data_IF_001255193842
#
_entry.id   IF_001255193842
#
_cell.length_a   1.000
_cell.length_b   1.000
_cell.length_c   1.000
_cell.angle_alpha   90.00
_cell.angle_beta   90.00
_cell.angle_gamma   90.00
#
_symmetry.space_group_name_H-M   'P 1'
#
loop_
_entity.id
_entity.type
_entity.pdbx_description
1 polymer ?
#
# COMPACT_ATOMS: atom_id res chain seq x y z
N UNK A 1 19.52 22.19 -16.43
CA UNK A 1 18.51 21.85 -16.49
C UNK A 1 17.36 22.49 -15.93
N UNK A 2 16.47 23.94 -16.12
CA UNK A 2 15.66 24.19 -15.44
C UNK A 2 14.56 23.71 -15.31
N UNK A 3 14.03 23.43 -14.15
CA UNK A 3 12.12 23.18 -13.94
C UNK A 3 11.32 24.51 -14.05
N UNK A 4 10.70 24.49 -15.10
CA UNK A 4 9.77 25.51 -15.28
C UNK A 4 8.66 25.34 -14.58
N UNK A 5 7.90 25.95 -13.23
CA UNK A 5 7.37 25.56 -12.47
C UNK A 5 5.91 25.73 -12.82
N UNK A 6 5.99 26.01 -14.28
CA UNK A 6 4.40 25.97 -15.27
C UNK A 6 4.16 24.45 -15.26
N UNK A 7 5.48 23.54 -15.55
CA UNK A 7 5.62 22.37 -15.81
C UNK A 7 5.18 21.59 -14.62
N UNK A 8 5.72 21.74 -13.69
CA UNK A 8 4.98 21.02 -11.94
C UNK A 8 3.68 21.46 -12.13
N UNK A 9 3.12 22.76 -11.95
CA UNK A 9 2.24 22.70 -11.48
C UNK A 9 0.85 22.09 -12.72
N UNK A 10 1.27 22.10 -13.78
CA UNK A 10 0.13 21.10 -14.73
C UNK A 10 -0.01 19.99 -14.44
N UNK A 11 1.47 19.09 -13.78
CA UNK A 11 1.65 17.79 -13.46
C UNK A 11 1.02 17.38 -11.96
N UNK A 12 0.80 18.22 -11.26
CA UNK A 12 0.31 18.46 -9.88
C UNK A 12 -1.16 19.10 -10.23
N UNK A 13 -2.01 19.23 -11.09
CA UNK A 13 -3.23 19.82 -11.30
C UNK A 13 -3.45 18.62 -12.42
N UNK A 14 -2.73 17.90 -13.00
CA UNK A 14 -3.24 15.84 -13.91
C UNK A 14 -3.13 15.08 -13.12
N UNK A 15 -2.74 15.23 -11.73
CA UNK A 15 -2.86 13.91 -10.94
C UNK A 15 -3.89 14.71 -9.87
N UNK A 16 -4.17 15.63 -9.19
CA UNK A 16 -5.48 15.80 -8.38
C UNK A 16 -6.87 15.67 -9.53
N UNK A 17 -7.05 15.91 -11.02
CA UNK A 17 -7.88 15.89 -11.83
C UNK A 17 -8.13 13.95 -11.78
N UNK A 18 -7.08 13.01 -12.14
CA UNK A 18 -6.93 11.60 -12.25
C UNK A 18 -7.00 11.20 -10.95
N UNK A 19 -7.26 12.01 -9.90
CA UNK A 19 -7.94 11.55 -8.56
C UNK A 19 -9.03 11.00 -8.06
N UNK A 20 -9.63 9.69 -8.89
CA UNK A 20 -10.92 9.35 -8.87
C UNK A 20 -11.25 8.71 -6.89
N UNK A 21 -11.84 10.08 -6.19
CA UNK A 21 -12.10 9.15 -4.87
C UNK A 21 -13.27 8.34 -4.72
N UNK A 22 -13.01 7.46 -5.60
CA UNK A 22 -14.01 6.02 -5.24
C UNK A 22 -13.31 5.01 -4.44
N UNK A 23 -14.20 4.98 -3.36
CA UNK A 23 -14.09 3.77 -2.80
C UNK A 23 -13.96 2.59 -2.78
N UNK A 24 -12.32 2.34 -2.85
CA UNK A 24 -11.81 0.93 -3.46
C UNK A 24 -12.55 -0.41 -1.74
N UNK A 25 -13.03 -1.22 -1.64
CA UNK A 25 -13.13 -2.36 -0.78
C UNK A 25 -11.67 -3.13 -1.10
N UNK A 26 -10.90 -3.00 0.07
CA UNK A 26 -9.97 -3.97 0.66
C UNK A 26 -10.00 -4.66 1.35
N UNK A 27 -9.31 -5.32 1.23
CA UNK A 27 -9.40 -6.56 2.55
C UNK A 27 -7.63 -6.25 3.68
N UNK A 28 -8.38 -5.86 4.89
CA UNK A 28 -7.78 -5.49 5.78
C UNK A 28 -7.59 -6.84 6.85
N UNK A 29 -6.08 -6.21 7.95
CA UNK A 29 -5.74 -7.02 8.90
C UNK A 29 -4.75 -6.36 9.79
N UNK A 30 -5.05 -6.76 11.05
CA UNK A 30 -4.57 -6.30 12.02
C UNK A 30 -3.09 -7.02 12.33
N UNK A 31 -2.13 -6.34 12.84
CA UNK A 31 -0.74 -6.97 13.22
C UNK A 31 -0.81 -7.04 14.60
N UNK A 32 -0.60 -8.47 14.76
CA UNK A 32 -0.75 -8.99 16.02
C UNK A 32 0.78 -9.07 16.94
N UNK A 33 1.48 -9.42 16.18
CA UNK A 33 3.36 -9.15 16.40
C UNK A 33 4.30 -8.78 15.48
N UNK A 34 5.57 -8.49 16.12
CA UNK A 34 6.34 -8.35 15.52
C UNK A 34 7.94 -8.55 15.60
N UNK A 35 8.63 -9.41 14.84
CA UNK A 35 9.73 -10.03 15.47
C UNK A 35 10.56 -9.78 14.53
N UNK A 36 12.01 -9.33 14.75
CA UNK A 36 13.05 -9.26 13.38
C UNK A 36 12.28 -8.99 12.25
N UNK A 37 11.65 -8.08 11.87
CA UNK A 37 11.27 -7.67 10.72
C UNK A 37 10.64 -8.90 10.22
N UNK A 38 9.86 -9.97 10.74
CA UNK A 38 9.01 -10.92 10.65
C UNK A 38 7.51 -10.23 11.26
N UNK A 39 6.67 -10.31 10.88
CA UNK A 39 5.20 -9.69 11.29
C UNK A 39 4.07 -10.97 11.55
N UNK A 40 3.61 -11.11 12.41
CA UNK A 40 2.09 -12.08 12.07
C UNK A 40 1.07 -11.33 12.36
N UNK A 41 -0.22 -11.19 10.65
CA UNK A 41 -0.98 -10.64 10.56
C UNK A 41 -2.19 -11.47 10.80
N UNK A 42 -3.03 -10.85 11.40
CA UNK A 42 -4.36 -11.63 11.81
C UNK A 42 -5.81 -10.91 10.53
N UNK A 43 -6.48 -11.45 10.25
CA UNK A 43 -7.41 -10.99 8.66
C UNK A 43 -6.37 -11.55 7.74
N UNK A 44 -7.11 -10.89 6.26
CA UNK A 44 -6.48 -11.00 5.35
C UNK A 44 -6.97 -11.94 5.00
N UNK A 45 -8.17 -12.70 4.52
CA UNK A 45 -9.01 -13.79 4.58
C UNK A 45 -8.80 -13.94 2.95
N UNK A 46 -8.26 -13.10 1.77
CA UNK A 46 -8.39 -13.79 0.45
C UNK A 46 -6.66 -12.87 0.00
N UNK A 47 -5.99 -13.12 0.90
CA UNK A 47 -4.08 -13.22 0.62
C UNK A 47 -3.64 -14.24 0.28
N UNK A 48 -3.21 -14.14 -1.02
CA UNK A 48 -2.13 -15.37 -1.82
C UNK A 48 -1.42 -15.44 -0.86
N UNK A 49 -0.15 -16.46 -1.05
CA UNK A 49 0.79 -16.59 -0.79
C UNK A 49 1.90 -15.74 -1.82
N UNK A 50 3.05 -15.43 -1.39
CA UNK A 50 3.42 -14.68 -2.08
C UNK A 50 3.57 -12.99 -2.52
N UNK A 51 2.56 -12.38 -2.41
CA UNK A 51 1.75 -11.48 -1.96
C UNK A 51 2.24 -10.38 -1.78
N UNK A 52 2.10 -8.66 -2.21
CA UNK A 52 2.97 -7.71 -1.37
C UNK A 52 1.81 -7.12 -0.64
N UNK A 53 2.10 -7.52 0.81
CA UNK A 53 1.28 -6.07 2.13
C UNK A 53 1.41 -4.93 2.01
N UNK A 54 1.18 -4.02 1.43
CA UNK A 54 0.90 -2.48 1.97
C UNK A 54 0.61 -2.77 3.77
N UNK A 55 1.78 -2.12 3.93
CA UNK A 55 1.67 -1.74 5.37
C UNK A 55 1.71 0.28 5.92
N UNK A 56 1.46 0.75 6.92
CA UNK A 56 1.78 2.31 7.34
C UNK A 56 3.13 2.40 6.69
N UNK A 57 3.24 3.71 6.35
CA UNK A 57 4.46 4.30 6.44
C UNK A 57 5.26 3.65 5.07
N UNK A 58 4.52 3.70 4.01
CA UNK A 58 5.15 3.03 2.62
C UNK A 58 5.83 1.94 2.75
N UNK A 59 5.61 1.53 3.64
CA UNK A 59 6.64 0.17 3.82
C UNK A 59 5.90 -1.42 3.06
N UNK A 60 6.45 -2.45 2.75
CA UNK A 60 5.77 -3.61 2.16
C UNK A 60 6.50 -4.63 2.62
N UNK A 61 5.64 -5.75 2.25
CA UNK A 61 6.62 -6.78 2.88
C UNK A 61 5.95 -8.06 2.37
N UNK A 62 5.88 -9.51 2.02
CA UNK A 62 5.67 -10.22 1.58
C UNK A 62 4.66 -11.34 2.17
N UNK A 63 4.03 -11.80 2.27
CA UNK A 63 3.00 -12.86 2.78
C UNK A 63 3.85 -14.37 2.16
N UNK A 64 4.57 -14.87 3.33
CA UNK A 64 5.02 -15.75 3.05
C UNK A 64 4.47 -17.19 3.65
N UNK A 65 3.74 -17.25 4.84
CA UNK A 65 3.23 -18.44 5.66
C UNK A 65 1.48 -18.13 5.79
N UNK A 66 0.66 -18.59 5.19
CA UNK A 66 -0.81 -18.80 5.36
C UNK A 66 -1.12 -20.26 6.10
N UNK A 67 -1.43 -19.55 7.78
CA UNK A 67 -2.03 -20.12 8.65
C UNK A 67 -3.55 -19.76 8.66
N UNK A 68 -3.91 -21.28 9.62
CA UNK A 68 -5.24 -21.08 9.55
C UNK A 68 -5.83 -20.23 10.86
#
# INVERSE_FOLDING_TARGET
MQLNPSEISELIKNKIESFGGAPEVRTEGTIVSVTDGICRVHGLADVMQGEMLEFPNNTFGMALNLER
#
